data_IF_967097455360
#
_entry.id   IF_967097455360
#
_cell.length_a   1.000
_cell.length_b   1.000
_cell.length_c   1.000
_cell.angle_alpha   90.00
_cell.angle_beta   90.00
_cell.angle_gamma   90.00
#
_symmetry.space_group_name_H-M   'P 1'
#
loop_
_entity.id
_entity.type
_entity.pdbx_description
1 polymer ?
#
# COMPACT_ATOMS: atom_id res chain seq x y z
N UNK A 1 8.12 22.01 20.43
CA UNK A 1 8.80 23.08 19.39
C UNK A 1 10.08 22.75 20.01
N UNK A 2 10.82 22.02 19.66
CA UNK A 2 12.51 21.70 20.37
C UNK A 2 13.43 22.50 19.47
N UNK A 3 14.23 22.41 19.68
CA UNK A 3 15.58 23.18 18.85
C UNK A 3 16.32 22.25 17.72
N UNK A 4 15.09 20.85 17.73
CA UNK A 4 15.76 20.28 16.52
C UNK A 4 14.85 20.66 15.28
N UNK A 5 13.81 21.52 15.70
CA UNK A 5 13.04 21.89 14.47
C UNK A 5 13.73 22.97 13.91
N UNK A 6 14.74 23.61 14.10
CA UNK A 6 15.31 24.87 13.81
C UNK A 6 16.58 24.16 12.47
N UNK A 7 16.41 22.77 12.49
CA UNK A 7 17.74 22.49 11.44
C UNK A 7 16.87 21.58 10.35
N UNK A 8 15.86 21.37 10.38
CA UNK A 8 14.99 20.72 9.63
C UNK A 8 14.59 21.93 8.35
N UNK A 9 15.05 20.72 7.41
CA UNK A 9 14.70 21.30 5.43
C UNK A 9 13.07 21.72 5.00
N UNK A 10 12.26 22.25 4.74
CA UNK A 10 10.92 22.71 4.12
C UNK A 10 10.86 21.14 3.82
N UNK A 11 11.35 20.80 3.12
CA UNK A 11 11.08 19.21 1.88
C UNK A 11 11.03 17.88 3.02
N UNK A 12 11.55 18.10 4.12
CA UNK A 12 11.03 17.08 4.89
C UNK A 12 10.07 17.18 6.12
N UNK A 13 10.12 18.31 6.65
CA UNK A 13 8.69 18.69 6.98
C UNK A 13 7.60 18.50 5.97
N UNK A 14 7.32 19.08 4.86
CA UNK A 14 6.33 18.49 4.09
C UNK A 14 6.15 16.80 4.13
N UNK A 15 7.04 15.81 3.31
CA UNK A 15 7.26 14.54 3.89
C UNK A 15 6.68 14.07 4.79
N UNK A 16 6.96 14.88 6.09
CA UNK A 16 6.67 14.27 7.37
C UNK A 16 4.97 14.74 7.40
N UNK A 17 4.59 15.92 7.71
CA UNK A 17 3.47 16.06 7.15
C UNK A 17 2.34 15.07 6.13
N UNK A 18 2.67 15.02 5.59
CA UNK A 18 2.71 13.70 4.48
C UNK A 18 2.35 12.46 5.11
N UNK A 19 3.28 12.19 5.82
CA UNK A 19 3.32 10.89 6.11
C UNK A 19 2.40 10.76 7.42
N UNK A 20 2.22 11.91 7.98
CA UNK A 20 1.75 11.73 9.30
C UNK A 20 0.01 11.83 8.95
N UNK A 21 -0.39 12.30 7.72
CA UNK A 21 -1.70 12.27 7.24
C UNK A 21 -2.25 13.90 7.58
N UNK A 22 -1.04 14.59 7.90
CA UNK A 22 -1.61 16.17 8.44
C UNK A 22 -1.82 16.50 6.93
N UNK A 23 -1.67 16.28 5.71
CA UNK A 23 -1.75 17.15 4.73
C UNK A 23 -1.63 16.11 3.55
N UNK A 24 -3.01 16.42 2.52
CA UNK A 24 -2.83 15.44 1.52
C UNK A 24 -1.64 15.25 0.60
N UNK A 25 -1.09 14.36 0.13
CA UNK A 25 0.16 13.90 -0.73
C UNK A 25 -0.65 14.77 -2.37
N UNK A 26 0.65 15.70 -2.72
CA UNK A 26 0.26 16.25 -4.16
C UNK A 26 0.38 14.75 -5.42
N UNK A 27 -0.23 15.27 -6.32
CA UNK A 27 0.44 14.37 -7.79
C UNK A 27 1.69 13.34 -7.83
N UNK A 28 2.51 14.50 -7.75
CA UNK A 28 4.32 13.92 -7.46
C UNK A 28 4.85 12.73 -6.57
N UNK A 29 4.08 13.40 -5.15
CA UNK A 29 4.30 11.97 -3.94
C UNK A 29 3.54 11.24 -4.09
N UNK A 30 2.25 11.25 -4.46
CA UNK A 30 1.53 9.82 -4.87
C UNK A 30 2.77 8.98 -6.08
N UNK A 31 3.09 9.79 -7.09
CA UNK A 31 3.45 8.89 -8.05
C UNK A 31 4.64 8.32 -7.48
N UNK A 32 5.40 9.12 -6.61
CA UNK A 32 6.87 8.07 -5.87
C UNK A 32 6.28 7.30 -4.65
N UNK A 33 5.42 7.56 -3.80
CA UNK A 33 4.43 6.43 -3.40
C UNK A 33 4.36 4.88 -4.28
N UNK A 34 3.72 5.19 -5.27
CA UNK A 34 3.12 4.13 -6.12
C UNK A 34 4.59 3.28 -6.43
N UNK A 35 5.50 3.85 -6.63
CA UNK A 35 6.94 3.10 -8.01
C UNK A 35 7.24 2.99 -6.52
N UNK A 36 7.46 3.39 -5.22
CA UNK A 36 8.17 2.43 -3.73
C UNK A 36 7.11 1.38 -3.57
N UNK A 37 5.36 1.33 -3.76
CA UNK A 37 5.03 0.39 -3.42
C UNK A 37 4.78 -0.86 -4.41
N UNK A 38 5.02 -0.22 -5.69
CA UNK A 38 5.21 -1.44 -6.71
C UNK A 38 6.44 -2.15 -6.40
N UNK A 39 7.39 -1.31 -6.12
CA UNK A 39 8.65 -2.36 -5.82
C UNK A 39 8.96 -3.19 -4.78
N UNK A 40 8.48 -2.46 -3.68
CA UNK A 40 8.38 -3.82 -2.37
C UNK A 40 7.16 -4.79 -2.84
N UNK A 41 5.77 -4.64 -3.07
CA UNK A 41 5.42 -6.15 -3.90
C UNK A 41 6.03 -7.21 -4.85
N UNK A 42 6.75 -6.28 -5.86
CA UNK A 42 7.52 -6.91 -6.47
C UNK A 42 8.56 -8.06 -5.93
N UNK A 43 9.42 -7.10 -5.21
CA UNK A 43 10.39 -8.18 -4.04
C UNK A 43 9.35 -8.83 -3.33
N UNK A 44 7.95 -8.70 -2.69
CA UNK A 44 7.27 -9.80 -1.72
C UNK A 44 7.15 -10.75 -2.78
N UNK A 45 6.80 -10.21 -3.98
CA UNK A 45 6.42 -11.57 -5.15
C UNK A 45 7.75 -12.61 -5.23
N UNK A 46 8.45 -12.20 -5.65
CA UNK A 46 9.74 -12.60 -6.05
C UNK A 46 10.25 -13.46 -4.77
N UNK A 47 9.89 -13.20 -3.31
CA UNK A 47 10.35 -14.24 -2.52
C UNK A 47 9.35 -15.43 -1.99
N UNK A 48 7.51 -15.13 -2.53
CA UNK A 48 7.03 -16.05 -2.61
C UNK A 48 6.15 -15.46 -0.99
N UNK A 49 6.15 -13.85 -0.45
CA UNK A 49 5.37 -13.33 0.73
C UNK A 49 4.28 -13.20 0.07
N UNK A 50 2.87 -13.43 0.53
CA UNK A 50 1.74 -13.17 0.12
C UNK A 50 0.78 -12.24 1.53
N UNK A 51 2.00 -12.73 2.48
CA UNK A 51 0.96 -11.60 3.66
C UNK A 51 2.56 -11.13 4.23
N UNK A 52 2.73 -9.69 4.17
CA UNK A 52 3.87 -9.49 5.01
C UNK A 52 3.72 -8.96 6.08
N UNK A 53 2.21 -8.92 7.15
CA UNK A 53 1.93 -8.17 8.00
C UNK A 53 1.87 -9.66 9.17
N UNK A 54 1.53 -11.28 8.65
CA UNK A 54 1.46 -11.82 9.30
C UNK A 54 3.27 -12.26 9.40
N UNK A 55 4.00 -12.05 8.12
CA UNK A 55 5.42 -12.81 8.40
C UNK A 55 6.34 -11.29 8.24
N UNK A 56 6.15 -10.33 9.32
CA UNK A 56 7.07 -8.90 9.13
C UNK A 56 8.24 -9.18 9.34
N UNK A 57 9.26 -9.97 9.73
CA UNK A 57 10.21 -10.93 9.71
C UNK A 57 11.62 -11.11 8.37
N UNK A 58 10.10 -12.44 8.05
CA UNK A 58 10.77 -12.75 6.67
C UNK A 58 10.52 -11.64 5.60
N UNK A 59 9.47 -10.69 5.75
CA UNK A 59 9.17 -9.63 4.55
C UNK A 59 10.67 -8.47 4.99
N UNK A 60 10.98 -8.02 6.16
CA UNK A 60 11.62 -7.34 6.58
C UNK A 60 13.28 -7.94 6.27
N UNK A 61 13.60 -9.03 6.06
CA UNK A 61 14.75 -9.87 5.99
C UNK A 61 14.67 -9.99 4.38
N UNK A 62 13.40 -10.32 3.63
CA UNK A 62 13.95 -10.09 2.05
C UNK A 62 13.73 -8.95 1.34
N UNK A 63 12.98 -8.18 2.09
CA UNK A 63 12.52 -6.93 1.35
C UNK A 63 12.89 -5.39 2.20
N UNK A 64 13.70 -5.56 3.32
CA UNK A 64 13.76 -4.05 4.05
C UNK A 64 14.01 -3.28 3.54
N UNK A 65 15.06 -2.97 2.60
CA UNK A 65 15.38 -1.86 1.43
C UNK A 65 14.08 -1.26 0.87
N UNK A 66 13.24 -2.08 0.19
CA UNK A 66 12.24 -1.70 -0.63
C UNK A 66 10.92 -1.42 0.34
N UNK A 67 10.66 -1.86 1.48
CA UNK A 67 9.74 -1.79 2.64
C UNK A 67 10.43 -0.41 3.18
N UNK A 68 11.54 0.05 3.57
CA UNK A 68 11.72 1.20 4.20
C UNK A 68 11.48 2.61 2.83
N UNK A 69 11.92 2.39 1.72
CA UNK A 69 11.66 3.15 0.73
C UNK A 69 9.79 3.54 0.59
N UNK A 70 9.31 2.27 0.63
CA UNK A 70 7.48 2.47 0.65
C UNK A 70 7.26 3.14 2.09
N UNK A 71 7.64 3.15 3.21
CA UNK A 71 7.39 3.73 4.56
C UNK A 71 7.67 5.44 4.58
N UNK A 72 8.76 5.31 3.90
CA UNK A 72 9.59 6.69 3.26
C UNK A 72 8.69 7.97 2.44
N UNK A 73 8.10 6.76 1.25
CA UNK A 73 7.55 7.91 0.72
C UNK A 73 6.33 7.85 0.76
N UNK A 74 5.81 7.05 1.20
CA UNK A 74 4.17 6.92 1.52
C UNK A 74 3.30 7.57 2.91
N UNK A 75 2.23 7.97 2.75
CA UNK A 75 1.43 8.59 3.85
C UNK A 75 1.40 6.60 4.77
N UNK A 76 1.72 7.17 6.16
CA UNK A 76 1.37 5.51 6.87
C UNK A 76 0.26 4.67 7.10
N UNK A 77 -0.71 5.49 7.00
CA UNK A 77 -2.43 5.24 6.84
C UNK A 77 -2.48 4.40 5.07
N UNK A 78 -1.61 4.61 4.37
CA UNK A 78 -1.83 4.23 2.61
C UNK A 78 -1.12 3.11 2.47
N UNK A 79 0.25 2.94 3.28
CA UNK A 79 0.70 1.55 3.64
C UNK A 79 0.06 0.79 3.96
N UNK A 80 -0.46 1.25 5.46
CA UNK A 80 -1.11 -0.06 6.17
C UNK A 80 -2.18 -0.56 5.29
N UNK A 81 -3.35 0.42 4.15
CA UNK A 81 -4.20 -0.10 3.51
C UNK A 81 -4.17 -0.97 2.18
N UNK A 82 -2.79 -0.62 1.65
CA UNK A 82 -2.12 -1.36 0.43
C UNK A 82 -1.70 -2.63 1.02
N UNK A 83 -0.77 -2.89 2.03
CA UNK A 83 -0.40 -4.57 2.69
C UNK A 83 -1.98 -4.95 2.56
N UNK A 84 -2.28 -4.20 3.48
CA UNK A 84 -4.35 -5.60 3.70
C UNK A 84 -4.82 -5.86 2.02
N UNK A 85 -4.89 -4.82 1.10
CA UNK A 85 -5.60 -4.86 0.42
C UNK A 85 -4.74 -5.68 -0.62
N UNK A 86 -3.52 -5.57 -0.92
CA UNK A 86 -2.93 -6.62 -1.56
C UNK A 86 -3.62 -7.97 -0.88
N UNK A 87 -3.64 -8.11 0.23
CA UNK A 87 -4.21 -9.68 0.58
C UNK A 87 -5.35 -10.15 0.58
N UNK A 88 -6.06 -9.11 0.21
CA UNK A 88 -7.41 -9.37 0.15
C UNK A 88 -8.11 -9.45 -1.45
N UNK A 89 -7.23 -8.62 -2.06
CA UNK A 89 -7.16 -8.48 -3.77
C UNK A 89 -6.74 -10.18 -3.92
N UNK A 90 -6.06 -10.79 -3.69
CA UNK A 90 -5.21 -12.15 -3.82
C UNK A 90 -6.54 -12.87 -3.20
N UNK A 91 -6.78 -12.36 -2.11
CA UNK A 91 -8.00 -14.08 -1.63
C UNK A 91 -9.00 -13.68 -2.47
N UNK A 92 -9.56 -12.82 -2.91
CA UNK A 92 -10.40 -12.35 -3.69
C UNK A 92 -10.70 -13.02 -5.11
N UNK A 93 -9.65 -12.61 -5.73
CA UNK A 93 -8.60 -13.39 -7.08
C UNK A 93 -8.77 -15.10 -6.94
N UNK A 94 -8.44 -15.52 -6.25
CA UNK A 94 -8.29 -17.00 -6.11
C UNK A 94 -9.96 -18.10 -5.67
N UNK A 95 -10.27 -17.21 -4.75
CA UNK A 95 -12.14 -17.20 -4.65
C UNK A 95 -12.92 -17.16 -5.88
N UNK A 96 -12.07 -16.26 -6.86
CA UNK A 96 -13.66 -15.91 -7.76
C UNK A 96 -13.00 -17.04 -9.09
N UNK A 97 -11.79 -17.66 -8.97
CA UNK A 97 -11.19 -18.53 -10.34
C UNK A 97 -11.49 -20.16 -9.49
N UNK A 98 -11.74 -19.94 -8.50
CA UNK A 98 -12.45 -21.00 -7.87
C UNK A 98 -14.14 -21.59 -8.16
N UNK A 99 -14.83 -20.25 -7.87
CA UNK A 99 -16.00 -20.29 -8.04
C UNK A 99 -16.50 -20.49 -9.83
N UNK A 100 -15.32 -19.77 -10.52
CA UNK A 100 -15.56 -20.11 -12.04
C UNK A 100 -15.15 -21.87 -12.61
N UNK A 101 -14.03 -22.00 -11.74
CA UNK A 101 -13.77 -23.70 -11.55
C UNK A 101 -15.35 -24.35 -11.65
N UNK A 102 -16.11 -24.15 -10.80
CA UNK A 102 -17.02 -24.75 -10.36
C UNK A 102 -18.68 -24.50 -11.55
N UNK A 103 -18.17 -23.86 -12.14
CA UNK A 103 -19.33 -22.91 -12.91
C UNK A 103 -20.10 -22.20 -12.23
N UNK A 104 -19.69 -21.25 -11.60
CA UNK A 104 -20.63 -20.43 -11.02
C UNK A 104 -20.63 -19.07 -12.25
N UNK A 105 -21.86 -18.59 -12.51
CA UNK A 105 -21.71 -17.53 -14.05
C UNK A 105 -21.97 -15.98 -12.40
N UNK A 106 -20.74 -15.30 -13.24
CA UNK A 106 -20.79 -14.26 -12.83
C UNK A 106 -22.14 -13.30 -13.13
N UNK A 107 -22.86 -12.91 -11.72
CA UNK A 107 -23.90 -12.10 -12.09
C UNK A 107 -23.40 -10.63 -11.86
N UNK A 108 -23.49 -10.01 -13.00
CA UNK A 108 -23.76 -7.96 -13.02
C UNK A 108 -24.41 -7.44 -12.12
N UNK A 109 -24.18 -7.21 -10.98
CA UNK A 109 -25.47 -6.41 -9.98
C UNK A 109 -25.43 -4.88 -10.66
N UNK A 110 -26.08 -4.34 -11.54
CA UNK A 110 -26.50 -3.24 -11.99
C UNK A 110 -27.04 -2.47 -10.72
N UNK A 111 -26.64 -2.33 -9.42
CA UNK A 111 -26.99 -1.39 -8.32
C UNK A 111 -27.14 0.00 -8.68
N UNK A 112 -28.77 0.26 -9.18
CA UNK A 112 -29.53 1.52 -9.66
C UNK A 112 -29.63 2.54 -8.40
N UNK A 113 -28.37 3.10 -7.55
CA UNK A 113 -28.39 3.99 -6.18
C UNK A 113 -28.07 5.43 -7.03
N UNK A 114 -28.45 5.77 -8.32
CA UNK A 114 -28.01 6.93 -8.44
C UNK A 114 -29.95 7.62 -8.95
N UNK A 115 -30.18 7.85 -7.66
CA UNK A 115 -31.29 9.63 -7.66
C UNK A 115 -30.93 9.51 -5.97
N UNK A 116 -30.83 10.36 -5.99
CA UNK A 116 -30.85 11.31 -4.87
C UNK A 116 -29.68 13.11 -5.36
#
# INVERSE_FOLDING_TARGET
MGLLDYFRNESDRRADEVRSGAVAPSRTERQRCYVARDAYFACLDANGIVDALKDEKGAAKACGRQGAEFEKDCAAQWVTYFKKWRVQEIQKQARLKELEAQGANKMDIQSDFSKR
#
